data_IF_812647060073
#
_entry.id   IF_812647060073
#
_cell.length_a   1.000
_cell.length_b   1.000
_cell.length_c   1.000
_cell.angle_alpha   90.00
_cell.angle_beta   90.00
_cell.angle_gamma   90.00
#
_symmetry.space_group_name_H-M   'P 1'
#
loop_
_entity.id
_entity.type
_entity.pdbx_description
1 polymer ?
#
# COMPACT_ATOMS: atom_id res chain seq x y z
N UNK A 1 1.27 -11.13 18.83
CA UNK A 1 1.74 -10.38 19.96
C UNK A 1 0.89 -9.30 19.80
N UNK A 2 1.05 -8.52 21.18
CA UNK A 2 -0.44 -7.68 21.20
C UNK A 2 -0.02 -5.71 20.67
N UNK A 3 -0.98 -5.27 20.68
CA UNK A 3 -1.13 -3.70 20.00
C UNK A 3 -0.11 -2.82 20.44
N UNK A 4 -0.42 -2.93 21.62
CA UNK A 4 0.58 -2.17 22.70
C UNK A 4 1.98 -2.13 22.01
N UNK A 5 2.74 -3.44 22.07
CA UNK A 5 4.05 -4.15 22.19
C UNK A 5 4.82 -3.55 20.48
N UNK A 6 3.92 -3.73 19.67
CA UNK A 6 3.64 -3.69 17.64
C UNK A 6 3.60 -2.36 18.06
N UNK A 7 3.06 -1.47 18.48
CA UNK A 7 3.37 0.43 18.40
C UNK A 7 4.45 0.71 18.63
N UNK A 8 4.52 0.41 19.94
CA UNK A 8 6.11 0.63 21.32
C UNK A 8 7.40 0.18 19.92
N UNK A 9 7.39 -0.77 19.43
CA UNK A 9 8.73 -1.69 18.78
C UNK A 9 8.84 -0.99 17.44
N UNK A 10 7.80 -0.57 16.31
CA UNK A 10 7.97 -0.08 15.62
C UNK A 10 9.20 0.97 15.02
N UNK A 11 9.75 0.26 14.26
CA UNK A 11 11.07 1.35 13.48
C UNK A 11 10.75 1.77 12.29
N UNK A 12 11.46 2.62 11.59
CA UNK A 12 11.78 2.82 10.04
C UNK A 12 12.74 2.00 9.46
N UNK A 13 11.84 1.13 8.57
CA UNK A 13 13.12 0.15 7.86
C UNK A 13 13.67 1.03 6.39
N UNK A 14 15.04 0.87 5.94
CA UNK A 14 15.15 1.22 5.12
C UNK A 14 15.99 0.05 3.84
N UNK A 15 16.47 -1.26 3.93
CA UNK A 15 16.96 -1.96 3.86
C UNK A 15 15.77 -3.25 3.72
N UNK A 16 15.38 -3.55 2.15
CA UNK A 16 14.44 -4.23 1.78
C UNK A 16 14.98 -5.45 0.93
N UNK A 17 14.02 -6.70 1.00
CA UNK A 17 14.58 -7.62 -0.08
C UNK A 17 14.03 -7.43 -1.42
N UNK A 18 14.69 -8.04 -2.24
CA UNK A 18 13.99 -7.75 -3.64
C UNK A 18 12.82 -8.60 -4.03
N UNK A 19 11.94 -9.68 -2.69
CA UNK A 19 10.96 -10.13 -3.11
C UNK A 19 9.57 -9.24 -3.35
N UNK A 20 9.04 -9.71 -3.93
CA UNK A 20 7.16 -8.55 -3.93
C UNK A 20 6.81 -9.12 -3.25
N UNK A 21 5.62 -8.50 -2.46
CA UNK A 21 4.59 -8.20 -1.45
C UNK A 21 3.44 -8.92 -2.12
N UNK A 22 3.08 -9.68 -1.63
CA UNK A 22 1.57 -10.55 -2.27
C UNK A 22 0.36 -9.74 -1.69
N UNK A 23 -0.22 -9.42 -3.36
CA UNK A 23 -1.54 -8.90 -2.95
C UNK A 23 -2.33 -8.81 -1.74
N UNK A 24 -2.71 -9.90 -1.51
CA UNK A 24 -3.49 -9.93 -0.14
C UNK A 24 -2.89 -9.10 1.37
N UNK A 25 -1.47 -9.02 1.27
CA UNK A 25 -0.89 -8.43 1.95
C UNK A 25 -1.43 -6.95 2.07
N UNK A 26 -1.13 -6.36 1.04
CA UNK A 26 -1.33 -4.51 0.05
C UNK A 26 -2.92 -4.43 0.47
N UNK A 27 -4.03 -5.17 0.41
CA UNK A 27 -4.94 -5.29 0.24
C UNK A 27 -5.62 -4.73 1.81
N UNK A 28 -4.99 -5.95 2.96
CA UNK A 28 -5.25 -5.97 4.47
C UNK A 28 -4.15 -4.42 5.09
N UNK A 29 -3.89 -3.78 4.33
CA UNK A 29 -3.23 -3.27 4.90
C UNK A 29 -3.92 -1.68 4.59
N UNK A 30 -4.59 -1.50 3.26
CA UNK A 30 -5.58 -0.41 2.38
C UNK A 30 -6.47 -0.49 3.32
N UNK A 31 -7.27 -1.66 3.94
CA UNK A 31 -8.44 -2.14 4.54
C UNK A 31 -8.05 -1.09 5.97
N UNK A 32 -7.09 -1.92 6.84
CA UNK A 32 -6.46 -1.08 7.85
C UNK A 32 -6.61 0.13 7.89
N UNK A 33 -6.24 0.87 6.66
CA UNK A 33 -6.17 2.44 6.89
C UNK A 33 -7.38 3.13 6.72
N UNK A 34 -8.49 2.29 5.73
CA UNK A 34 -9.83 3.28 5.42
C UNK A 34 -10.18 3.37 6.75
N UNK A 35 -10.47 1.83 7.97
CA UNK A 35 -10.39 2.43 9.30
C UNK A 35 -10.16 3.76 10.35
N UNK A 36 -9.50 3.95 9.78
CA UNK A 36 -8.80 5.77 10.28
C UNK A 36 -10.34 6.65 10.60
N UNK A 37 -10.92 7.45 11.61
CA UNK A 37 -11.45 8.30 11.46
C UNK A 37 -11.64 9.20 10.67
N UNK A 38 -12.51 9.43 9.92
CA UNK A 38 -12.41 11.04 8.92
C UNK A 38 -13.53 11.97 9.14
N UNK A 39 -13.33 13.04 9.06
CA UNK A 39 -14.01 14.25 9.46
C UNK A 39 -15.36 14.04 8.56
N UNK A 40 -16.67 14.13 9.14
CA UNK A 40 -17.99 13.99 8.69
C UNK A 40 -17.86 12.50 7.64
N UNK A 41 -17.28 11.38 8.05
CA UNK A 41 -16.77 10.26 7.09
C UNK A 41 -16.68 10.50 5.51
N UNK A 42 -15.88 11.75 5.23
CA UNK A 42 -15.55 11.60 3.80
C UNK A 42 -14.76 11.41 3.18
N UNK A 43 -14.03 9.84 4.13
CA UNK A 43 -13.06 9.13 3.46
C UNK A 43 -12.16 10.00 2.58
N UNK A 44 -11.15 10.69 2.98
CA UNK A 44 -10.96 11.80 1.92
C UNK A 44 -9.11 10.57 1.25
N UNK A 45 -9.02 9.43 2.15
CA UNK A 45 -7.64 8.46 1.36
C UNK A 45 -8.30 8.49 -0.27
N UNK A 46 -6.81 8.47 -0.61
CA UNK A 46 -6.67 7.78 -2.17
C UNK A 46 -5.15 7.11 -2.16
N UNK A 47 -5.26 5.90 -2.64
CA UNK A 47 -4.25 4.86 -2.65
C UNK A 47 -3.85 4.58 -3.70
N UNK A 48 -2.29 4.68 -4.09
CA UNK A 48 -1.68 3.99 -5.98
C UNK A 48 -0.74 3.34 -5.45
N UNK A 49 -0.97 1.90 -5.63
CA UNK A 49 -0.19 1.07 -5.72
C UNK A 49 0.71 0.72 -6.87
N UNK A 50 1.91 0.80 -6.69
CA UNK A 50 3.23 1.28 -7.69
C UNK A 50 3.86 -0.31 -7.36
N UNK A 51 3.35 -1.10 -8.44
CA UNK A 51 4.91 -2.09 -8.52
C UNK A 51 5.44 -1.61 -9.63
N UNK A 52 6.71 -2.02 -10.01
CA UNK A 52 7.74 -2.19 -10.68
C UNK A 52 7.83 -3.87 -11.51
N UNK A 53 7.03 -3.25 -12.86
CA UNK A 53 6.96 -4.28 -13.44
C UNK A 53 8.80 -4.04 -14.04
N UNK A 54 9.81 -5.17 -13.46
CA UNK A 54 11.39 -5.07 -14.03
C UNK A 54 11.08 -5.33 -15.40
N UNK A 55 10.79 -5.14 -16.62
CA UNK A 55 10.66 -4.71 -18.07
C UNK A 55 12.00 -4.36 -18.12
N UNK A 56 12.50 -5.59 -19.11
CA UNK A 56 13.94 -5.50 -19.46
C UNK A 56 14.47 -4.32 -20.21
N UNK A 57 15.42 -3.67 -18.99
CA UNK A 57 15.68 -2.21 -20.05
C UNK A 57 15.73 -0.65 -19.85
N UNK A 58 14.05 -0.78 -18.80
CA UNK A 58 13.94 0.59 -18.88
C UNK A 58 13.17 1.27 -17.22
N UNK A 59 13.50 1.49 -16.46
CA UNK A 59 13.40 1.92 -14.94
C UNK A 59 11.93 3.60 -14.96
N UNK A 60 11.65 3.11 -16.01
CA UNK A 60 10.64 3.98 -16.04
C UNK A 60 8.72 3.62 -15.65
N UNK A 61 7.92 3.99 -15.08
CA UNK A 61 6.68 4.25 -14.55
C UNK A 61 6.55 4.36 -16.06
N UNK A 62 5.58 3.74 -16.11
CA UNK A 62 4.32 3.76 -17.03
C UNK A 62 2.73 4.19 -16.31
N UNK A 63 2.52 5.90 -16.41
CA UNK A 63 1.45 6.12 -16.26
C UNK A 63 0.02 5.08 -16.20
N UNK A 64 0.28 4.87 -17.74
CA UNK A 64 -0.94 4.64 -18.32
C UNK A 64 -1.28 2.54 -18.15
N UNK A 65 -0.21 2.05 -17.40
CA UNK A 65 -0.15 0.59 -16.92
C UNK A 65 -0.44 -0.03 -15.76
N UNK A 66 -1.75 1.87 -14.79
CA UNK A 66 -2.07 0.97 -13.60
C UNK A 66 -3.20 0.16 -14.30
N UNK A 67 -2.95 -1.01 -13.68
CA UNK A 67 -4.30 -2.05 -13.34
C UNK A 67 -5.55 -1.40 -12.90
N UNK A 68 -6.60 -1.59 -13.68
CA UNK A 68 -8.23 -0.97 -13.63
C UNK A 68 -8.16 -1.68 -11.85
N UNK A 69 -7.38 -1.88 -11.35
CA UNK A 69 -7.71 -2.65 -9.79
C UNK A 69 -8.93 -1.87 -9.13
N UNK A 70 -9.66 -1.61 -8.81
CA UNK A 70 -10.90 -0.97 -9.15
C UNK A 70 -10.50 0.40 -8.26
N UNK A 71 -11.06 1.54 -8.74
CA UNK A 71 -11.30 2.47 -8.09
C UNK A 71 -12.21 1.59 -7.00
N UNK A 72 -11.32 1.63 -5.88
CA UNK A 72 -11.96 1.04 -4.38
C UNK A 72 -12.84 1.96 -3.97
N UNK A 73 -14.00 2.22 -4.30
CA UNK A 73 -14.98 3.41 -3.87
C UNK A 73 -15.12 2.31 -2.31
N UNK A 74 -13.82 2.85 -1.16
CA UNK A 74 -14.35 2.51 0.43
C UNK A 74 -14.66 4.13 0.77
#
# INVERSE_FOLDING_TARGET
>A
MDSIEVIKTRRSIRKFTDGPVPDEIIDKIIEAGTWAPSGMNNQPWKFAVIRLELTAGNKFYKPDSISPMGLLNV
#
